data_IF_589053628928
#
_entry.id   IF_589053628928
#
_cell.length_a   1.000
_cell.length_b   1.000
_cell.length_c   1.000
_cell.angle_alpha   90.00
_cell.angle_beta   90.00
_cell.angle_gamma   90.00
#
_symmetry.space_group_name_H-M   'P 1'
#
loop_
_entity.id
_entity.type
_entity.pdbx_description
1 polymer ?
#
# COMPACT_ATOMS: atom_id res chain seq x y z
N UNK A 1 0.65 -13.98 -18.04
CA UNK A 1 1.84 -14.74 -17.91
C UNK A 1 1.24 -15.62 -16.93
N UNK A 2 1.73 -17.13 -17.28
CA UNK A 2 0.98 -17.99 -15.79
C UNK A 2 2.44 -18.08 -14.47
N UNK A 3 2.21 -19.14 -13.96
CA UNK A 3 2.95 -19.36 -12.90
C UNK A 3 2.61 -21.04 -12.47
N UNK A 4 3.51 -21.57 -12.46
CA UNK A 4 2.90 -22.87 -12.25
C UNK A 4 3.44 -22.62 -10.72
N UNK A 5 2.71 -23.16 -9.31
CA UNK A 5 3.41 -23.77 -8.26
C UNK A 5 3.31 -24.92 -7.80
N UNK A 6 4.27 -25.80 -7.92
CA UNK A 6 4.02 -26.94 -6.92
C UNK A 6 3.60 -27.30 -5.93
N UNK A 7 2.97 -27.86 -5.70
CA UNK A 7 2.13 -28.24 -3.94
C UNK A 7 3.13 -29.15 -3.42
N UNK A 8 4.02 -28.48 -2.50
CA UNK A 8 5.09 -29.56 -1.96
C UNK A 8 4.37 -30.48 -0.69
N UNK A 9 3.06 -30.38 -0.36
CA UNK A 9 2.76 -31.80 0.65
C UNK A 9 1.97 -32.61 -0.01
N UNK A 10 2.69 -33.24 -1.14
CA UNK A 10 2.62 -34.21 -1.84
C UNK A 10 1.30 -34.72 -2.47
N UNK A 11 0.43 -33.19 -2.31
CA UNK A 11 -0.69 -33.43 -3.76
C UNK A 11 -0.33 -33.06 -5.28
N UNK A 12 -0.80 -34.25 -6.33
CA UNK A 12 -0.43 -34.16 -7.72
C UNK A 12 -0.95 -32.42 -8.08
N UNK A 13 -1.46 -31.50 -7.51
CA UNK A 13 -1.87 -30.48 -8.27
C UNK A 13 -1.13 -28.88 -8.14
N UNK A 14 -0.31 -29.04 -9.33
CA UNK A 14 0.56 -27.94 -10.07
C UNK A 14 -0.72 -26.60 -9.47
N UNK A 15 -0.58 -25.51 -9.16
CA UNK A 15 -1.63 -24.32 -8.85
C UNK A 15 -0.70 -23.51 -9.95
N UNK A 16 -1.97 -23.09 -11.35
CA UNK A 16 -1.42 -22.43 -12.24
C UNK A 16 -2.17 -21.12 -11.91
N UNK A 17 -1.20 -19.85 -11.71
CA UNK A 17 -1.51 -19.16 -11.29
C UNK A 17 -1.59 -17.71 -12.42
N UNK A 18 -2.60 -16.94 -13.04
CA UNK A 18 -2.82 -16.23 -14.15
C UNK A 18 -2.80 -15.08 -13.27
N UNK A 19 -1.54 -14.30 -13.78
CA UNK A 19 -0.95 -13.11 -13.04
C UNK A 19 -1.58 -11.75 -13.25
N UNK A 20 -2.57 -11.90 -14.27
CA UNK A 20 -3.08 -10.25 -14.28
C UNK A 20 -4.58 -10.18 -13.61
N UNK A 21 -5.19 -11.26 -13.73
CA UNK A 21 -5.94 -11.88 -12.75
C UNK A 21 -6.12 -12.42 -11.13
N UNK A 22 -4.67 -12.31 -10.66
CA UNK A 22 -5.03 -13.10 -9.39
C UNK A 22 -4.75 -12.45 -8.56
N UNK A 23 -5.29 -12.27 -6.99
CA UNK A 23 -4.82 -11.42 -5.80
C UNK A 23 -4.53 -12.47 -4.66
N UNK A 24 -3.13 -12.57 -4.54
CA UNK A 24 -2.31 -13.27 -3.47
C UNK A 24 -2.37 -12.55 -2.00
N UNK A 25 -3.42 -12.90 -1.23
CA UNK A 25 -3.31 -12.89 -0.01
C UNK A 25 -2.04 -13.32 0.91
N UNK A 26 -0.76 -12.65 1.16
CA UNK A 26 0.34 -13.17 1.95
C UNK A 26 -0.45 -13.10 3.62
N UNK A 27 0.15 -14.24 4.08
CA UNK A 27 -0.09 -14.27 5.36
C UNK A 27 0.92 -15.08 6.22
N UNK A 28 1.14 -14.86 7.54
CA UNK A 28 2.07 -14.13 8.27
C UNK A 28 3.61 -15.92 8.06
N UNK A 29 2.69 -17.06 7.85
CA UNK A 29 3.44 -18.16 7.56
C UNK A 29 5.16 -18.08 6.63
N UNK A 30 4.55 -17.20 5.16
CA UNK A 30 5.19 -17.24 4.68
C UNK A 30 6.33 -15.93 4.42
N UNK A 31 6.61 -15.47 5.68
CA UNK A 31 8.11 -14.82 6.10
C UNK A 31 8.68 -15.42 6.85
N UNK A 32 8.12 -16.86 7.56
CA UNK A 32 9.41 -17.63 8.49
C UNK A 32 10.23 -18.53 8.07
N UNK A 33 10.73 -18.47 6.69
CA UNK A 33 11.75 -19.25 5.93
C UNK A 33 11.77 -19.07 4.49
N UNK A 34 13.20 -18.76 4.04
CA UNK A 34 13.84 -18.39 3.03
C UNK A 34 12.65 -18.93 1.69
N UNK A 35 11.78 -19.78 1.95
CA UNK A 35 11.31 -20.36 0.44
C UNK A 35 10.22 -19.42 0.48
N UNK A 36 9.30 -19.20 1.24
CA UNK A 36 8.27 -18.40 1.34
C UNK A 36 8.60 -16.94 0.96
N UNK A 37 10.12 -16.47 1.28
CA UNK A 37 10.26 -15.04 0.94
C UNK A 37 10.51 -15.01 -0.43
N UNK A 38 10.83 -16.36 -1.05
CA UNK A 38 11.46 -17.07 -2.62
C UNK A 38 10.23 -16.61 -3.28
N UNK A 39 9.56 -17.87 -2.92
CA UNK A 39 8.03 -17.67 -3.48
C UNK A 39 7.02 -16.58 -3.76
N UNK A 40 6.80 -15.97 -2.88
CA UNK A 40 6.77 -13.87 -2.67
C UNK A 40 7.31 -13.14 -3.86
N UNK A 41 8.71 -13.17 -3.74
CA UNK A 41 9.40 -12.49 -4.62
C UNK A 41 9.41 -13.07 -6.15
N UNK A 42 9.19 -14.34 -6.36
CA UNK A 42 8.43 -15.21 -7.32
C UNK A 42 7.32 -14.35 -8.21
N UNK A 43 6.03 -14.52 -7.45
CA UNK A 43 4.49 -14.17 -7.68
C UNK A 43 4.76 -12.65 -7.82
N UNK A 44 5.32 -11.95 -6.86
CA UNK A 44 5.68 -10.44 -7.29
C UNK A 44 6.20 -10.17 -8.45
N UNK A 45 7.11 -10.94 -8.84
CA UNK A 45 8.17 -10.23 -9.88
C UNK A 45 7.48 -10.97 -11.25
N UNK A 46 6.40 -12.10 -10.86
CA UNK A 46 6.21 -12.27 -12.33
C UNK A 46 4.55 -11.88 -12.44
N UNK A 47 4.14 -10.97 -11.57
CA UNK A 47 3.16 -9.75 -11.83
C UNK A 47 1.54 -9.92 -11.22
N UNK A 48 1.99 -10.87 -10.32
CA UNK A 48 0.54 -10.78 -9.06
C UNK A 48 0.18 -9.54 -8.34
N UNK A 49 -0.91 -9.61 -8.38
CA UNK A 49 -1.20 -8.12 -6.93
C UNK A 49 -0.99 -9.01 -5.61
N UNK A 50 0.00 -8.37 -5.21
CA UNK A 50 0.06 -8.79 -3.51
C UNK A 50 -0.41 -8.33 -2.46
N UNK A 51 -0.94 -8.86 -1.62
CA UNK A 51 -1.89 -8.30 -0.01
C UNK A 51 -0.86 -9.23 1.01
N UNK A 52 0.31 -8.91 1.63
CA UNK A 52 1.04 -7.42 1.03
C UNK A 52 2.38 -8.15 -0.21
N UNK A 53 2.41 -7.00 -0.18
CA UNK A 53 4.45 -7.08 -1.22
C UNK A 53 5.02 -7.34 -0.14
N UNK A 54 6.38 -7.79 -1.05
CA UNK A 54 7.31 -8.10 0.18
C UNK A 54 7.76 -6.70 1.02
N UNK A 55 7.95 -6.06 0.57
CA UNK A 55 8.51 -5.13 1.06
C UNK A 55 7.41 -4.21 2.34
N UNK A 56 5.86 -3.77 2.29
CA UNK A 56 5.09 -3.82 2.77
C UNK A 56 5.00 -4.83 3.96
N UNK A 57 5.40 -6.35 3.90
CA UNK A 57 5.51 -7.54 5.00
C UNK A 57 6.47 -7.13 5.56
N UNK A 58 8.19 -6.95 5.22
CA UNK A 58 8.90 -7.15 5.86
C UNK A 58 8.82 -5.87 6.74
N UNK A 59 8.87 -4.20 6.34
CA UNK A 59 8.02 -3.10 7.18
C UNK A 59 7.45 -3.56 8.05
N UNK A 60 6.30 -4.23 8.02
CA UNK A 60 5.32 -4.08 9.47
C UNK A 60 5.88 -5.71 10.21
N UNK A 61 6.78 -6.34 9.82
CA UNK A 61 6.99 -7.45 10.47
C UNK A 61 8.22 -7.12 11.62
N UNK A 62 9.37 -5.80 11.20
CA UNK A 62 10.42 -6.20 11.64
C UNK A 62 10.20 -4.48 12.30
N UNK A 63 10.08 -4.36 13.55
CA UNK A 63 9.31 -3.69 14.81
C UNK A 63 10.59 -2.18 14.59
N UNK A 64 11.72 -2.56 14.54
CA UNK A 64 12.35 -1.05 14.18
C UNK A 64 12.20 -0.11 12.86
N UNK A 65 12.10 -0.89 12.08
CA UNK A 65 11.91 -0.38 10.23
C UNK A 65 10.47 0.19 10.82
N UNK A 66 9.16 -0.71 11.30
CA UNK A 66 8.09 0.46 11.57
C UNK A 66 8.21 1.42 12.45
N UNK A 67 9.09 1.33 13.61
CA UNK A 67 9.05 2.53 14.36
C UNK A 67 9.89 3.76 13.60
N UNK A 68 11.01 3.37 12.77
CA UNK A 68 11.68 4.26 11.86
C UNK A 68 10.69 4.97 10.45
N UNK A 69 9.97 4.71 9.93
CA UNK A 69 8.74 4.76 9.27
C UNK A 69 8.02 5.86 9.85
N UNK A 70 7.96 5.36 10.82
CA UNK A 70 6.25 6.17 11.94
C UNK A 70 6.99 7.42 12.47
N UNK A 71 8.51 7.45 13.00
CA UNK A 71 9.51 8.41 13.48
C UNK A 71 9.30 9.65 12.06
N UNK A 72 9.70 8.67 11.33
CA UNK A 72 10.16 9.74 9.74
C UNK A 72 8.68 10.64 9.42
N UNK A 73 7.30 9.79 9.35
CA UNK A 73 6.48 10.87 9.13
C UNK A 73 5.41 11.51 10.61
N UNK A 74 6.25 12.18 11.18
CA UNK A 74 5.80 12.34 12.71
C UNK A 74 4.68 11.61 13.27
N UNK A 75 4.58 10.28 13.32
CA UNK A 75 3.53 9.27 14.04
C UNK A 75 4.44 8.99 15.26
N UNK A 76 3.07 9.44 16.45
CA UNK A 76 3.54 9.51 18.24
C UNK A 76 3.51 7.53 18.35
N UNK A 77 4.92 7.22 18.42
CA UNK A 77 4.86 6.09 18.88
C UNK A 77 5.38 5.74 20.23
N UNK A 78 5.19 4.89 20.80
CA UNK A 78 6.47 4.63 22.07
C UNK A 78 7.87 5.02 21.99
N UNK A 79 8.66 5.94 22.70
CA UNK A 79 9.89 5.70 22.10
C UNK A 79 11.16 4.12 22.26
N UNK A 80 11.80 4.24 21.16
CA UNK A 80 12.03 2.65 21.54
C UNK A 80 13.57 2.70 20.90
N UNK A 81 14.43 1.96 20.98
CA UNK A 81 15.93 1.82 20.83
C UNK A 81 16.42 0.57 20.54
N UNK A 82 17.51 0.55 19.54
CA UNK A 82 18.11 -0.89 18.93
C UNK A 82 19.24 -0.86 20.07
N UNK A 83 19.20 -2.42 20.99
CA UNK A 83 20.46 -3.06 21.59
C UNK A 83 21.01 -4.18 20.88
N UNK A 84 22.16 -4.03 20.85
CA UNK A 84 22.74 -4.69 19.76
C UNK A 84 24.64 -5.15 20.42
N UNK A 85 24.34 -4.51 21.46
CA UNK A 85 26.31 -4.73 22.19
C UNK A 85 25.73 -4.41 23.71
N UNK A 86 26.13 -4.73 24.77
CA UNK A 86 26.09 -4.25 26.17
C UNK A 86 26.56 -3.26 26.69
N UNK A 87 27.14 -2.26 25.68
CA UNK A 87 27.59 -0.88 25.85
C UNK A 87 26.49 0.17 25.66
N UNK A 88 25.76 -0.83 24.40
CA UNK A 88 24.41 0.67 23.90
C UNK A 88 23.52 0.10 24.91
N UNK A 89 23.39 -0.79 26.01
CA UNK A 89 22.61 -0.74 26.44
C UNK A 89 21.99 0.48 27.36
N UNK A 90 22.66 0.88 28.08
CA UNK A 90 22.62 1.75 28.81
C UNK A 90 22.42 3.38 28.01
N UNK A 91 22.81 3.47 26.88
CA UNK A 91 22.82 4.68 26.31
C UNK A 91 21.00 4.37 25.54
N UNK A 92 20.78 3.07 25.16
CA UNK A 92 19.60 2.95 24.45
C UNK A 92 18.72 3.37 25.35
N UNK A 93 18.62 2.93 27.16
CA UNK A 93 17.51 3.27 27.90
C UNK A 93 17.27 4.61 28.23
N UNK A 94 18.50 5.65 28.08
CA UNK A 94 18.69 7.03 28.39
C UNK A 94 17.62 7.10 27.15
N UNK A 95 18.26 6.94 25.78
CA UNK A 95 17.33 7.44 24.48
C UNK A 95 15.61 7.23 24.43
N UNK A 96 15.11 6.03 25.53
CA UNK A 96 14.14 6.31 25.58
C UNK A 96 13.15 7.05 27.40
N UNK A 97 13.93 7.68 27.05
CA UNK A 97 13.80 8.86 28.54
C UNK A 97 14.34 8.06 30.20
N UNK A 98 14.81 6.98 30.40
CA UNK A 98 15.73 6.39 31.52
C UNK A 98 15.19 5.89 32.50
N UNK A 99 13.32 5.80 32.48
CA UNK A 99 12.50 5.26 33.54
C UNK A 99 12.18 3.64 33.33
N UNK A 100 12.18 2.98 34.62
CA UNK A 100 11.62 2.00 34.73
C UNK A 100 9.71 2.12 34.71
N UNK A 101 9.08 0.94 34.54
CA UNK A 101 9.55 -0.36 33.75
C UNK A 101 9.78 0.09 32.27
N UNK A 102 10.63 -0.74 31.74
CA UNK A 102 10.76 -0.66 30.08
C UNK A 102 10.38 -2.29 29.14
N UNK A 103 9.92 -2.28 28.20
CA UNK A 103 10.00 -3.18 27.45
C UNK A 103 10.53 -4.02 26.31
N UNK A 104 11.14 -4.61 26.54
CA UNK A 104 11.95 -5.57 26.04
C UNK A 104 11.39 -6.08 24.78
N UNK A 105 12.21 -6.36 23.26
CA UNK A 105 11.15 -7.27 22.37
C UNK A 105 12.07 -7.35 21.45
N UNK A 106 11.57 -8.69 20.75
CA UNK A 106 12.51 -9.08 19.57
C UNK A 106 12.28 -8.53 18.15
N UNK A 107 12.79 -7.84 17.16
CA UNK A 107 12.51 -7.33 16.10
C UNK A 107 11.49 -8.16 15.67
N UNK A 108 11.62 -9.34 15.05
CA UNK A 108 10.60 -10.08 14.72
C UNK A 108 9.93 -10.88 15.62
N UNK A 109 9.10 -11.43 15.20
CA UNK A 109 7.73 -12.18 16.31
C UNK A 109 6.27 -11.35 16.14
N UNK A 110 6.01 -12.33 16.87
CA UNK A 110 4.27 -11.91 16.76
C UNK A 110 3.61 -12.57 17.82
N UNK A 111 2.18 -12.15 18.03
CA UNK A 111 1.63 -12.87 19.24
C UNK A 111 2.32 -13.01 21.03
N UNK A 112 2.85 -11.38 20.85
CA UNK A 112 3.20 -11.26 22.56
C UNK A 112 4.37 -11.99 22.52
N UNK A 113 4.74 -13.36 21.51
CA UNK A 113 6.15 -14.02 21.99
C UNK A 113 7.20 -13.29 22.50
N UNK A 114 8.08 -13.60 22.88
CA UNK A 114 9.73 -12.48 22.82
C UNK A 114 9.09 -11.39 23.40
N UNK A 115 8.13 -10.66 24.09
CA UNK A 115 8.10 -9.66 24.94
C UNK A 115 8.09 -9.67 26.59
N UNK A 116 9.40 -8.78 27.02
CA UNK A 116 9.35 -8.91 28.49
C UNK A 116 9.19 -7.30 28.96
N UNK A 117 8.67 -7.09 29.74
CA UNK A 117 8.63 -6.15 30.97
C UNK A 117 9.80 -6.30 32.08
N UNK A 118 10.42 -5.26 32.27
CA UNK A 118 11.36 -5.20 33.18
C UNK A 118 11.40 -3.95 34.16
N UNK A 119 11.71 -4.19 35.38
CA UNK A 119 11.65 -2.91 36.31
C UNK A 119 12.86 -2.11 37.02
N UNK A 120 14.12 -3.21 36.57
CA UNK A 120 15.21 -2.36 36.96
C UNK A 120 16.44 -2.89 35.67
N UNK A 121 17.11 -1.59 36.33
CA UNK A 121 18.60 -2.01 34.98
C UNK A 121 18.91 -3.93 34.93
N UNK A 122 19.24 -4.29 36.05
CA UNK A 122 20.07 -5.69 36.76
C UNK A 122 19.03 -6.67 35.77
N UNK A 123 17.69 -6.64 36.03
CA UNK A 123 16.76 -7.56 34.97
C UNK A 123 16.51 -7.06 34.15
N UNK A 124 16.72 -6.07 33.40
CA UNK A 124 17.11 -5.81 31.87
C UNK A 124 18.11 -6.50 31.34
N UNK A 125 19.49 -6.21 31.81
CA UNK A 125 20.71 -6.88 31.52
C UNK A 125 20.52 -8.07 31.68
N UNK A 126 19.69 -9.02 32.75
CA UNK A 126 20.19 -10.41 32.85
C UNK A 126 18.62 -11.34 31.53
N UNK A 127 17.89 -10.29 30.88
CA UNK A 127 17.14 -10.78 29.93
C UNK A 127 17.56 -10.44 28.78
N UNK A 128 18.66 -9.45 28.53
CA UNK A 128 19.02 -9.17 27.27
C UNK A 128 20.09 -9.96 27.07
N UNK A 129 21.14 -10.60 28.16
CA UNK A 129 22.09 -11.21 27.43
C UNK A 129 21.26 -13.02 27.94
N UNK A 130 20.46 -13.36 28.24
CA UNK A 130 19.80 -14.31 28.59
C UNK A 130 19.60 -14.55 26.86
N UNK A 131 18.78 -13.65 25.87
CA UNK A 131 18.13 -13.89 24.51
C UNK A 131 19.13 -13.43 23.95
N UNK A 132 20.70 -12.84 23.90
CA UNK A 132 21.88 -12.67 22.96
C UNK A 132 22.30 -14.23 23.08
N UNK A 133 22.15 -15.02 24.02
CA UNK A 133 22.91 -16.35 23.64
C UNK A 133 22.15 -17.49 22.09
N UNK A 134 20.68 -16.86 22.19
CA UNK A 134 19.92 -17.59 20.87
C UNK A 134 20.60 -16.31 19.82
N UNK A 135 20.94 -15.30 19.65
CA UNK A 135 21.23 -14.63 18.75
C UNK A 135 20.10 -13.25 18.34
N UNK A 136 19.50 -13.40 19.16
CA UNK A 136 18.06 -12.75 19.24
C UNK A 136 18.34 -11.33 19.08
N UNK A 137 17.92 -10.64 17.89
CA UNK A 137 17.95 -9.05 17.80
C UNK A 137 17.03 -8.37 18.61
N UNK A 138 17.24 -7.62 19.24
CA UNK A 138 16.85 -6.67 20.70
C UNK A 138 16.30 -5.19 20.12
N UNK A 139 15.31 -4.96 20.49
CA UNK A 139 15.08 -3.64 21.54
C UNK A 139 14.17 -3.51 22.48
N UNK A 140 14.45 -2.12 22.95
CA UNK A 140 14.21 -1.86 24.31
C UNK A 140 13.29 -0.58 23.61
N UNK A 141 11.72 -0.32 24.90
CA UNK A 141 10.67 0.54 24.22
C UNK A 141 10.24 1.13 25.86
N UNK A 142 10.18 2.34 25.74
CA UNK A 142 8.81 2.73 26.35
C UNK A 142 8.37 2.14 26.93
N UNK A 143 7.69 2.29 28.74
CA UNK A 143 6.31 1.35 28.87
C UNK A 143 5.28 1.97 29.03
N UNK A 144 4.63 1.78 28.42
CA UNK A 144 3.21 2.82 28.48
C UNK A 144 2.25 1.69 29.40
N UNK A 145 1.50 2.46 30.19
CA UNK A 145 0.00 2.12 31.09
C UNK A 145 -1.08 1.99 30.32
N UNK A 146 -1.10 1.26 29.71
CA UNK A 146 -2.83 1.14 28.97
C UNK A 146 -3.41 -0.10 29.29
N UNK A 147 -4.95 0.30 29.30
CA UNK A 147 -5.79 -0.73 30.02
C UNK A 147 -6.51 -1.69 28.58
N UNK A 148 -6.44 -1.12 27.44
CA UNK A 148 -6.67 -1.47 26.70
C UNK A 148 -6.32 -1.06 24.83
N UNK A 149 -5.83 -2.01 23.94
CA UNK A 149 -5.45 -1.22 22.78
C UNK A 149 -6.67 -0.87 21.96
N UNK A 150 -6.48 -0.94 20.37
CA UNK A 150 -7.33 -0.97 19.79
C UNK A 150 -6.67 -1.53 18.18
N UNK A 151 -6.96 -2.43 17.66
CA UNK A 151 -6.63 -3.10 16.13
C UNK A 151 -7.56 -2.11 15.43
N UNK A 152 -7.08 -1.99 14.22
CA UNK A 152 -7.80 -0.97 12.94
C UNK A 152 -7.34 -1.79 11.66
N UNK A 153 -8.16 -2.92 11.43
CA UNK A 153 -7.55 -2.95 9.89
C UNK A 153 -7.59 -2.03 8.81
N UNK A 154 -6.89 -1.45 7.99
CA UNK A 154 -6.57 -0.87 7.03
C UNK A 154 -6.59 -1.28 5.68
N UNK A 155 -7.02 -1.24 4.66
CA UNK A 155 -7.00 -2.15 3.01
C UNK A 155 -7.32 -0.63 2.17
N UNK A 156 -5.93 -0.52 1.31
CA UNK A 156 -5.86 0.38 0.34
C UNK A 156 -5.90 2.18 0.87
N UNK A 157 -5.60 1.72 2.03
CA UNK A 157 -5.82 3.49 2.52
C UNK A 157 -7.42 3.52 2.87
N UNK A 158 -8.08 2.73 2.93
CA UNK A 158 -9.77 2.70 4.12
C UNK A 158 -9.44 1.75 5.02
N UNK A 159 -10.23 2.39 6.36
CA UNK A 159 -10.54 1.61 7.03
C UNK A 159 -11.15 0.81 7.00
N UNK A 160 -11.18 -0.96 7.38
CA UNK A 160 -12.28 -1.83 7.32
C UNK A 160 -13.01 -2.11 8.19
N UNK A 161 -12.17 -2.34 9.61
CA UNK A 161 -12.56 -2.47 10.54
C UNK A 161 -11.76 -2.16 11.82
N UNK A 162 -12.81 -2.24 12.87
CA UNK A 162 -11.62 -1.58 14.09
C UNK A 162 -12.24 -2.71 15.20
N UNK A 163 -11.86 -3.11 16.17
CA UNK A 163 -12.30 -3.65 17.38
C UNK A 163 -11.09 -3.18 18.85
N UNK A 164 -11.63 -3.22 19.69
CA UNK A 164 -11.08 -3.15 21.04
C UNK A 164 -10.65 -4.30 21.76
N UNK A 165 -9.16 -4.47 22.52
CA UNK A 165 -8.70 -5.57 22.95
C UNK A 165 -8.57 -5.16 24.28
N UNK A 166 -9.54 -5.83 25.01
CA UNK A 166 -9.04 -5.45 26.71
C UNK A 166 -8.14 -6.31 27.29
N UNK A 167 -7.28 -5.77 28.21
CA UNK A 167 -6.03 -6.94 28.20
C UNK A 167 -6.76 -7.99 29.70
N UNK A 168 -6.28 -9.20 29.75
CA UNK A 168 -6.63 -9.76 31.17
C UNK A 168 -5.92 -8.57 32.60
N UNK A 169 -6.30 -9.19 34.13
CA UNK A 169 -5.57 -8.44 34.70
C UNK A 169 -4.50 -9.05 35.08
N UNK A 170 -3.75 -9.95 34.98
CA UNK A 170 -2.84 -10.41 35.34
C UNK A 170 -1.74 -11.06 34.24
N UNK A 171 -2.14 -9.83 32.86
CA UNK A 171 -1.17 -9.41 32.18
C UNK A 171 -0.69 -7.94 31.61
N UNK A 172 0.06 -7.57 31.27
CA UNK A 172 0.60 -6.56 30.57
C UNK A 172 -0.07 -6.05 29.03
N UNK A 173 -0.14 -7.54 28.20
CA UNK A 173 -0.44 -7.74 26.98
C UNK A 173 -1.69 -8.06 26.37
N UNK A 174 -1.95 -6.98 25.32
CA UNK A 174 -3.54 -7.20 25.33
C UNK A 174 -3.96 -7.89 23.95
N UNK A 175 -2.76 -8.94 23.52
CA UNK A 175 -2.69 -9.90 23.14
C UNK A 175 -3.74 -10.73 22.72
N UNK A 176 -4.87 -11.30 21.78
CA UNK A 176 -5.93 -12.38 22.04
C UNK A 176 -5.11 -13.47 22.12
N UNK A 177 -4.16 -13.98 21.84
CA UNK A 177 -3.61 -15.15 22.33
C UNK A 177 -3.68 -15.25 23.85
N UNK A 178 -3.17 -14.27 24.12
CA UNK A 178 -3.14 -14.15 25.41
C UNK A 178 -4.39 -13.64 26.76
N UNK A 179 -5.45 -14.12 26.31
CA UNK A 179 -7.05 -14.09 27.09
C UNK A 179 -7.51 -13.02 26.61
N UNK A 180 -7.11 -11.86 25.94
CA UNK A 180 -7.68 -10.34 25.99
C UNK A 180 -9.15 -10.68 25.12
N UNK A 181 -10.28 -10.04 26.01
CA UNK A 181 -11.73 -9.82 25.44
C UNK A 181 -11.56 -8.57 24.23
N UNK A 182 -12.29 -8.88 22.99
CA UNK A 182 -12.69 -8.15 22.21
C UNK A 182 -13.81 -7.58 22.30
N UNK A 183 -14.27 -6.83 21.34
CA UNK A 183 -15.29 -6.05 21.59
C UNK A 183 -15.29 -4.69 20.36
N UNK A 184 -16.24 -4.97 19.41
CA UNK A 184 -15.80 -3.60 18.33
C UNK A 184 -15.99 -1.98 18.46
N UNK A 185 -15.03 -1.27 17.98
CA UNK A 185 -14.73 -0.10 18.31
C UNK A 185 -14.85 1.12 17.55
N UNK A 186 -15.80 2.06 17.93
CA UNK A 186 -15.42 3.27 16.53
C UNK A 186 -14.52 3.94 16.93
N UNK A 187 -13.73 4.51 15.91
CA UNK A 187 -12.79 5.81 15.76
C UNK A 187 -13.19 6.86 15.77
N UNK A 188 -12.54 7.78 16.63
CA UNK A 188 -12.73 9.22 16.41
C UNK A 188 -11.92 9.88 15.30
N UNK A 189 -12.61 10.55 14.82
CA UNK A 189 -11.97 11.91 13.71
C UNK A 189 -10.32 11.51 13.60
N UNK A 190 -9.93 11.87 15.10
CA UNK A 190 -8.26 12.00 15.37
C UNK A 190 -7.69 10.57 14.80
N UNK A 191 -8.08 9.06 15.38
CA UNK A 191 -7.56 8.25 15.36
C UNK A 191 -7.46 7.70 13.91
N UNK A 192 -8.91 8.02 13.13
CA UNK A 192 -8.87 7.73 11.73
C UNK A 192 -7.63 8.61 10.98
N UNK A 193 -7.41 9.51 10.98
CA UNK A 193 -6.54 9.97 10.50
C UNK A 193 -5.23 9.55 11.03
N UNK A 194 -4.77 9.64 12.30
CA UNK A 194 -3.36 8.66 12.61
C UNK A 194 -3.25 7.05 12.38
N UNK A 195 -4.39 6.60 12.38
CA UNK A 195 -4.10 5.23 11.77
C UNK A 195 -3.91 5.47 10.17
N UNK A 196 -4.49 5.96 9.56
CA UNK A 196 -4.41 6.44 8.29
C UNK A 196 -2.84 6.58 7.57
N UNK A 197 -2.25 7.64 8.34
CA UNK A 197 -1.13 8.07 8.45
C UNK A 197 0.12 7.05 8.69
N UNK A 198 -0.44 6.06 9.39
CA UNK A 198 0.78 5.22 10.44
C UNK A 198 0.50 3.92 8.87
N UNK A 199 -0.55 4.10 8.51
CA UNK A 199 -0.90 2.94 7.28
C UNK A 199 -0.36 3.06 6.11
N UNK A 200 -0.28 4.43 5.87
CA UNK A 200 0.64 5.11 4.71
C UNK A 200 2.36 4.60 5.09
N UNK A 201 2.38 5.28 6.08
CA UNK A 201 3.79 4.70 6.53
C UNK A 201 4.56 3.90 6.10
N UNK A 202 3.67 2.64 6.08
CA UNK A 202 4.33 1.13 5.72
C UNK A 202 4.70 0.47 4.43
N UNK A 203 3.87 1.35 3.72
CA UNK A 203 3.88 1.17 2.29
C UNK A 203 2.71 0.13 2.11
N UNK A 204 2.25 -1.05 3.15
CA UNK A 204 1.57 -2.49 2.51
C UNK A 204 0.33 -1.65 2.46
N UNK A 205 -0.32 -2.68 1.42
CA UNK A 205 -1.65 -2.34 0.80
C UNK A 205 -2.73 -2.74 1.96
N UNK A 206 -2.75 -3.69 3.04
CA UNK A 206 -3.05 -4.62 3.88
C UNK A 206 -2.51 -4.13 5.20
N UNK A 207 -3.25 -3.16 6.35
CA UNK A 207 -2.24 -3.11 7.56
C UNK A 207 -2.80 -3.27 9.00
N UNK A 208 -2.91 -4.14 9.73
CA UNK A 208 -3.67 -4.13 10.85
C UNK A 208 -2.84 -2.59 11.93
N UNK A 209 -3.02 -1.73 12.01
CA UNK A 209 -2.43 -0.91 13.08
C UNK A 209 -3.06 -1.14 14.22
N UNK A 210 -2.20 -1.62 15.22
CA UNK A 210 -2.38 -1.32 16.60
C UNK A 210 -2.09 0.39 17.44
N UNK A 211 -3.24 0.89 18.23
CA UNK A 211 -2.78 2.06 19.01
C UNK A 211 -3.22 1.89 20.10
N UNK A 212 -3.30 2.74 21.15
CA UNK A 212 -3.49 3.44 22.47
C UNK A 212 -3.85 4.86 22.12
N UNK A 213 -4.81 4.77 23.52
CA UNK A 213 -4.75 6.40 24.09
C UNK A 213 -4.20 6.16 25.53
N UNK A 214 -3.26 7.31 25.53
CA UNK A 214 -2.42 7.38 26.65
C UNK A 214 -2.49 8.71 26.50
N UNK A 215 -3.20 9.63 27.62
CA UNK A 215 -3.21 10.89 28.53
C UNK A 215 -3.65 11.80 27.09
N UNK A 216 -4.79 11.46 26.44
CA UNK A 216 -5.48 12.05 25.55
C UNK A 216 -5.02 12.54 24.15
N UNK A 217 -3.50 10.85 24.30
CA UNK A 217 -2.46 11.09 22.66
C UNK A 217 -2.82 9.95 22.32
N UNK A 218 -2.59 9.76 20.85
CA UNK A 218 -2.72 8.91 20.03
C UNK A 218 -1.15 8.08 20.00
N UNK A 219 -1.17 6.77 21.03
CA UNK A 219 0.23 6.28 20.67
C UNK A 219 -0.01 4.62 19.13
N UNK A 220 0.97 5.12 18.22
CA UNK A 220 1.10 3.62 17.57
C UNK A 220 1.72 2.96 17.84
N UNK A 221 1.26 1.81 18.42
CA UNK A 221 1.68 0.91 19.00
C UNK A 221 3.12 -0.01 18.56
N UNK A 222 1.99 -0.80 16.92
CA UNK A 222 2.44 -1.57 16.32
C UNK A 222 1.75 -1.64 14.70
N UNK A 223 2.42 -2.10 13.58
CA UNK A 223 1.85 -2.42 12.59
C UNK A 223 1.84 -4.01 12.20
N UNK A 224 1.18 -4.97 11.89
CA UNK A 224 0.81 -5.80 11.18
C UNK A 224 0.67 -6.40 9.76
N UNK A 225 1.68 -6.59 8.51
CA UNK A 225 1.60 -6.65 7.78
C UNK A 225 0.25 -7.78 7.22
N UNK A 226 -0.24 -8.73 8.44
CA UNK A 226 -0.66 -10.12 8.18
C UNK A 226 -1.75 -9.96 9.11
N UNK A 227 -2.98 -9.35 9.82
CA UNK A 227 -3.56 -9.21 10.64
C UNK A 227 -4.84 -10.41 10.92
N UNK A 228 -4.36 -10.69 12.18
CA UNK A 228 -5.81 -11.72 12.69
C UNK A 228 -7.44 -10.84 12.41
N UNK A 229 -8.05 -11.67 11.65
CA UNK A 229 -9.26 -11.34 11.08
C UNK A 229 -10.41 -11.76 11.77
N UNK A 230 -10.32 -12.63 12.98
CA UNK A 230 -11.24 -13.52 13.74
C UNK A 230 -11.72 -13.07 15.24
N UNK A 231 -11.60 -11.70 14.99
CA UNK A 231 -12.35 -11.16 16.37
C UNK A 231 -13.28 -10.40 16.00
N UNK A 232 -14.20 -9.72 17.23
CA UNK A 232 -15.41 -9.09 16.84
C UNK A 232 -15.08 -7.26 16.63
N UNK A 233 -15.36 -6.97 15.33
CA UNK A 233 -15.00 -5.91 14.88
C UNK A 233 -16.35 -5.25 14.60
N UNK A 234 -15.72 -3.68 14.24
CA UNK A 234 -16.76 -2.61 14.17
C UNK A 234 -16.32 -2.20 12.62
N UNK A 235 -17.33 -2.73 11.54
CA UNK A 235 -16.80 -2.68 9.87
C UNK A 235 -17.03 -1.11 9.83
N UNK A 236 -16.34 -1.18 8.53
CA UNK A 236 -16.67 0.34 7.79
C UNK A 236 -17.12 0.22 6.03
N UNK A 237 -18.12 1.25 5.84
CA UNK A 237 -18.62 1.14 4.61
C UNK A 237 -16.81 1.38 3.86
N UNK A 238 -16.17 0.75 2.84
CA UNK A 238 -15.24 1.43 2.02
C UNK A 238 -15.43 1.69 0.82
N UNK A 239 -16.82 2.12 0.35
CA UNK A 239 -17.44 2.81 -0.66
C UNK A 239 -17.49 4.70 -0.51
N UNK A 240 -18.01 4.59 0.76
CA UNK A 240 -17.97 6.06 1.22
C UNK A 240 -16.78 6.81 1.56
N UNK A 241 -17.16 8.08 1.00
CA UNK A 241 -15.97 8.87 1.88
C UNK A 241 -16.78 10.25 2.33
N UNK A 242 -16.26 10.43 3.75
CA UNK A 242 -15.65 10.02 4.50
C UNK A 242 -16.60 8.26 4.88
N UNK A 243 -15.80 7.37 5.66
CA UNK A 243 -15.79 6.65 6.05
C UNK A 243 -17.05 6.17 6.84
N UNK A 244 -18.39 5.36 6.89
CA UNK A 244 -19.09 5.38 8.04
C UNK A 244 -19.01 3.75 8.89
N UNK A 245 -19.41 3.58 10.18
CA UNK A 245 -19.27 2.31 10.39
C UNK A 245 -21.33 1.80 9.77
N UNK A 246 -20.66 0.05 9.69
CA UNK A 246 -21.74 -0.49 8.82
C UNK A 246 -21.95 -1.77 10.38
N UNK A 247 -23.02 -2.41 10.25
CA UNK A 247 -23.40 -3.07 11.55
C UNK A 247 -23.06 -4.63 10.33
N UNK A 248 -22.90 -5.69 10.96
CA UNK A 248 -23.06 -7.14 10.52
C UNK A 248 -22.59 -7.20 9.39
N UNK A 249 -21.72 -6.94 8.32
CA UNK A 249 -20.93 -7.59 7.15
C UNK A 249 -19.53 -7.96 7.88
N UNK A 250 -19.60 -8.97 7.41
CA UNK A 250 -17.67 -10.00 7.17
C UNK A 250 -16.91 -9.34 6.69
N UNK A 251 -15.82 -9.14 7.49
CA UNK A 251 -14.80 -8.21 7.20
C UNK A 251 -13.86 -8.76 5.71
N UNK A 252 -14.19 -10.35 5.70
CA UNK A 252 -13.13 -10.80 4.00
C UNK A 252 -14.43 -10.50 3.31
N UNK A 253 -15.63 -10.55 3.38
CA UNK A 253 -16.73 -10.07 2.30
C UNK A 253 -16.30 -8.49 1.83
N UNK A 254 -16.19 -7.74 2.34
CA UNK A 254 -16.00 -6.78 2.35
C UNK A 254 -14.88 -6.38 1.45
N UNK A 255 -13.69 -7.16 2.07
CA UNK A 255 -12.23 -6.60 1.47
C UNK A 255 -12.36 -7.15 0.29
N UNK A 256 -13.22 -8.91 -0.17
CA UNK A 256 -12.94 -9.35 -1.62
C UNK A 256 -14.52 -8.37 -2.52
N UNK A 257 -15.20 -7.89 -2.02
CA UNK A 257 -16.19 -7.05 -2.66
C UNK A 257 -15.48 -5.96 -3.15
N UNK A 258 -14.54 -5.20 -2.42
CA UNK A 258 -14.02 -3.95 -2.81
C UNK A 258 -12.78 -4.22 -3.64
N UNK A 259 -11.55 -5.34 -4.00
CA UNK A 259 -11.37 -5.65 -4.49
C UNK A 259 -11.94 -7.17 -5.91
N UNK A 260 -12.81 -6.85 -6.05
CA UNK A 260 -13.45 -7.25 -7.26
C UNK A 260 -13.64 -6.12 -8.27
N UNK A 261 -13.31 -4.71 -7.65
CA UNK A 261 -13.55 -3.67 -8.62
C UNK A 261 -11.91 -3.33 -8.96
N UNK A 262 -11.22 -3.59 -10.71
CA UNK A 262 -9.95 -3.46 -10.91
C UNK A 262 -9.36 -2.39 -10.22
N UNK A 263 -10.00 -1.19 -10.17
CA UNK A 263 -9.57 0.13 -9.72
C UNK A 263 -8.95 0.30 -8.40
N UNK A 264 -9.62 -0.52 -7.70
CA UNK A 264 -8.87 -0.60 -6.20
C UNK A 264 -7.82 -1.50 -5.80
N UNK A 265 -7.08 -2.08 -7.26
CA UNK A 265 -6.19 -3.11 -7.32
C UNK A 265 -5.06 -2.16 -7.62
N UNK A 266 -3.79 -2.52 -6.54
CA UNK A 266 -2.36 -2.13 -6.84
C UNK A 266 -1.70 -3.25 -6.89
N UNK A 267 -0.35 -2.52 -7.86
CA UNK A 267 0.57 -3.52 -8.07
C UNK A 267 1.78 -2.59 -7.06
N UNK A 268 2.95 -3.34 -7.54
CA UNK A 268 4.20 -2.92 -6.61
C UNK A 268 4.78 -2.16 -7.58
N UNK A 269 5.73 -1.54 -7.51
CA UNK A 269 6.67 -0.17 -8.46
C UNK A 269 8.00 -1.20 -8.73
N UNK A 270 8.31 -2.22 -9.72
CA UNK A 270 9.58 -2.94 -9.71
C UNK A 270 10.01 -2.00 -10.81
N UNK A 271 10.06 -0.88 -11.62
CA UNK A 271 10.92 -0.58 -12.87
C UNK A 271 10.63 0.87 -12.78
N UNK A 272 11.60 1.46 -12.99
CA UNK A 272 11.87 2.92 -13.69
C UNK A 272 11.26 2.99 -14.82
N UNK A 273 9.99 4.27 -15.05
CA UNK A 273 9.65 4.43 -16.49
C UNK A 273 10.22 6.18 -16.58
N UNK A 274 10.19 6.33 -17.67
CA UNK A 274 9.97 7.48 -18.22
C UNK A 274 8.88 8.67 -17.75
N UNK A 275 8.41 9.81 -17.90
CA UNK A 275 7.50 10.76 -17.62
C UNK A 275 6.31 10.35 -18.83
N UNK A 276 6.95 9.91 -19.98
CA UNK A 276 6.33 9.77 -21.32
C UNK A 276 6.50 8.26 -21.40
N UNK A 277 5.60 7.83 -22.16
CA UNK A 277 6.25 6.48 -22.53
C UNK A 277 4.64 6.01 -23.80
N UNK A 278 5.37 4.79 -24.72
CA UNK A 278 4.20 4.72 -25.56
C UNK A 278 3.73 3.44 -25.22
N UNK A 279 2.07 3.64 -25.02
CA UNK A 279 1.17 2.47 -24.60
C UNK A 279 0.24 2.11 -25.95
N UNK A 280 0.10 1.03 -25.82
CA UNK A 280 -0.86 0.56 -26.65
C UNK A 280 -2.26 0.05 -26.14
N UNK A 281 -3.61 1.43 -26.38
CA UNK A 281 -4.85 0.49 -26.73
C UNK A 281 -5.32 -0.51 -27.48
N UNK A 282 -5.35 -1.80 -26.88
CA UNK A 282 -5.33 -2.98 -27.96
C UNK A 282 -6.43 -2.71 -29.42
N UNK A 283 -7.31 -2.05 -28.70
CA UNK A 283 -8.33 -2.07 -30.06
C UNK A 283 -8.32 -0.47 -30.67
N UNK A 284 -7.43 0.50 -30.66
CA UNK A 284 -7.18 1.64 -31.62
C UNK A 284 -5.30 1.63 -31.63
N UNK A 285 -4.67 1.12 -30.85
CA UNK A 285 -3.38 1.20 -31.07
C UNK A 285 -2.46 1.70 -30.40
N UNK A 286 -1.41 2.37 -31.20
CA UNK A 286 -0.16 2.98 -30.34
C UNK A 286 -0.81 4.39 -29.89
N UNK A 287 -0.22 4.61 -28.23
CA UNK A 287 -0.53 6.10 -28.34
C UNK A 287 0.67 6.53 -27.22
N UNK A 288 1.23 7.60 -27.35
CA UNK A 288 2.04 8.59 -26.47
C UNK A 288 1.42 8.97 -25.10
N UNK A 289 1.42 7.89 -24.19
CA UNK A 289 1.66 8.57 -22.83
C UNK A 289 1.80 9.34 -21.77
N UNK A 290 1.36 10.26 -21.21
CA UNK A 290 1.85 11.11 -20.37
C UNK A 290 1.30 10.40 -18.98
N UNK A 291 2.45 9.95 -18.02
CA UNK A 291 2.37 9.16 -16.77
C UNK A 291 2.13 10.29 -15.91
N UNK A 292 1.15 10.76 -15.05
CA UNK A 292 1.03 11.80 -14.20
C UNK A 292 0.75 11.20 -12.70
N UNK A 293 1.95 11.17 -12.02
CA UNK A 293 1.57 10.92 -10.69
C UNK A 293 0.81 11.70 -9.85
N UNK A 294 0.57 12.83 -10.42
CA UNK A 294 -0.85 13.77 -9.62
C UNK A 294 -1.97 13.29 -9.73
N UNK A 295 -2.34 12.72 -10.79
CA UNK A 295 -3.75 12.37 -11.39
C UNK A 295 -4.20 11.35 -10.44
N UNK A 296 -5.18 11.63 -9.33
CA UNK A 296 -6.08 11.08 -8.19
C UNK A 296 -6.80 10.70 -8.67
N UNK A 297 -7.35 10.97 -10.28
CA UNK A 297 -8.85 10.54 -10.46
C UNK A 297 -9.27 8.91 -10.72
N UNK A 298 -10.31 8.63 -10.49
CA UNK A 298 -10.81 7.26 -10.81
C UNK A 298 -10.24 6.69 -12.29
N UNK A 299 -10.25 7.19 -13.33
CA UNK A 299 -9.93 6.62 -14.38
C UNK A 299 -8.35 7.55 -15.26
N UNK A 300 -7.64 7.20 -15.96
CA UNK A 300 -6.88 7.83 -16.85
C UNK A 300 -7.55 8.57 -17.91
N UNK A 301 -7.30 9.35 -18.33
CA UNK A 301 -8.02 10.36 -19.29
C UNK A 301 -7.60 10.06 -20.87
N UNK A 302 -8.06 10.02 -21.97
CA UNK A 302 -8.01 9.76 -22.89
C UNK A 302 -9.07 10.58 -24.38
N UNK A 303 -8.03 11.55 -24.96
CA UNK A 303 -8.17 12.64 -26.05
C UNK A 303 -8.74 12.08 -26.82
N UNK A 304 -10.27 12.11 -27.38
CA UNK A 304 -10.92 11.72 -28.83
C UNK A 304 -11.53 13.12 -29.17
N UNK A 305 -11.42 12.62 -30.59
CA UNK A 305 -12.05 13.73 -31.67
C UNK A 305 -13.72 13.69 -31.25
N UNK A 306 -14.29 12.86 -30.94
CA UNK A 306 -16.12 12.98 -30.80
C UNK A 306 -16.19 12.19 -29.83
N UNK A 307 -17.15 12.22 -28.91
CA UNK A 307 -17.79 11.46 -28.09
C UNK A 307 -19.58 11.32 -28.11
N UNK A 308 -20.28 10.63 -28.19
CA UNK A 308 -21.98 10.21 -27.73
C UNK A 308 -22.01 9.56 -26.69
N UNK A 309 -22.78 9.81 -25.59
CA UNK A 309 -22.96 9.23 -24.62
C UNK A 309 -24.76 8.33 -25.12
N UNK A 310 -25.16 7.18 -25.12
CA UNK A 310 -26.02 6.21 -25.67
C UNK A 310 -26.47 5.71 -24.83
N UNK A 311 -27.46 5.81 -23.54
CA UNK A 311 -28.03 4.99 -22.39
C UNK A 311 -26.65 4.42 -21.64
N UNK A 312 -26.46 2.95 -21.54
CA UNK A 312 -25.47 2.34 -20.97
C UNK A 312 -23.98 2.16 -22.25
N UNK A 313 -24.33 2.92 -23.57
CA UNK A 313 -22.97 2.95 -24.57
C UNK A 313 -22.20 4.65 -24.71
N UNK A 314 -21.02 4.05 -24.79
CA UNK A 314 -19.92 4.93 -25.22
C UNK A 314 -19.95 5.41 -26.46
N UNK A 315 -20.49 5.65 -27.43
CA UNK A 315 -19.70 6.02 -29.36
C UNK A 315 -18.65 7.09 -29.09
N UNK A 316 -17.69 6.90 -29.85
CA UNK A 316 -16.53 7.57 -29.66
C UNK A 316 -15.41 7.33 -31.25
N UNK A 317 -15.12 8.51 -31.68
CA UNK A 317 -14.05 8.62 -32.81
C UNK A 317 -12.52 9.09 -32.45
N UNK A 318 -11.64 8.66 -33.06
CA UNK A 318 -10.13 9.01 -32.71
C UNK A 318 -9.81 8.54 -34.37
N UNK A 319 -9.47 10.18 -35.07
CA UNK A 319 -8.35 9.71 -36.11
C UNK A 319 -9.01 9.09 -37.03
N UNK A 320 -10.91 9.47 -37.37
CA UNK A 320 -11.26 8.81 -38.31
C UNK A 320 -11.82 7.53 -37.91
N UNK A 321 -11.21 6.60 -37.07
CA UNK A 321 -12.12 5.37 -36.33
C UNK A 321 -12.99 5.86 -35.25
N UNK A 322 -13.96 4.51 -35.29
CA UNK A 322 -15.61 4.77 -34.59
C UNK A 322 -15.07 3.82 -33.60
N UNK A 323 -15.93 3.80 -32.44
CA UNK A 323 -15.27 2.71 -31.55
C UNK A 323 -16.89 3.14 -30.77
N UNK A 324 -17.50 1.46 -29.89
CA UNK A 324 -18.64 1.91 -29.14
C UNK A 324 -18.19 0.62 -28.13
N UNK A 325 -18.26 1.31 -26.93
CA UNK A 325 -17.83 0.71 -25.45
C UNK A 325 -19.03 0.95 -24.51
N UNK A 326 -19.17 0.00 -23.61
CA UNK A 326 -19.64 -0.22 -22.35
C UNK A 326 -19.36 1.21 -21.75
N UNK A 327 -20.40 2.31 -21.09
CA UNK A 327 -20.40 2.86 -20.16
C UNK A 327 -20.59 2.34 -19.20
N UNK A 328 -18.95 2.59 -18.05
CA UNK A 328 -19.04 2.15 -17.00
C UNK A 328 -18.88 2.90 -15.68
N UNK A 329 -19.36 4.08 -16.21
CA UNK A 329 -19.16 5.25 -14.80
C UNK A 329 -19.12 7.00 -15.88
N UNK A 330 -19.21 7.62 -14.63
CA UNK A 330 -18.69 9.20 -15.32
C UNK A 330 -17.45 9.65 -14.14
N UNK A 331 -16.36 9.99 -14.60
CA UNK A 331 -15.69 11.02 -13.97
C UNK A 331 -15.57 12.71 -13.74
N UNK A 332 -15.64 12.56 -12.61
CA UNK A 332 -15.66 14.35 -12.35
C UNK A 332 -14.28 14.69 -11.62
N UNK A 333 -13.76 15.65 -12.00
CA UNK A 333 -12.39 16.53 -11.49
C UNK A 333 -12.33 17.37 -10.02
N UNK A 334 -11.93 16.26 -9.31
CA UNK A 334 -12.08 17.03 -7.86
C UNK A 334 -11.51 18.73 -8.24
N UNK A 335 -11.41 18.85 -8.78
CA UNK A 335 -10.44 20.62 -8.90
C UNK A 335 -11.00 21.69 -9.69
N UNK A 336 -12.07 21.29 -10.57
CA UNK A 336 -12.63 22.07 -11.94
C UNK A 336 -13.53 22.94 -11.48
N UNK A 337 -13.76 24.36 -11.65
CA UNK A 337 -15.11 25.07 -11.57
C UNK A 337 -16.14 24.50 -12.35
N UNK A 338 -15.91 24.33 -13.33
CA UNK A 338 -16.74 23.45 -14.72
C UNK A 338 -17.02 22.15 -14.40
N UNK A 339 -18.26 21.81 -14.18
CA UNK A 339 -18.35 20.13 -14.16
C UNK A 339 -17.65 19.66 -15.47
N UNK A 340 -16.71 19.10 -15.56
CA UNK A 340 -16.46 18.41 -16.84
C UNK A 340 -16.31 16.82 -16.80
N UNK A 341 -18.01 16.43 -16.75
CA UNK A 341 -18.15 14.91 -16.67
C UNK A 341 -17.57 14.03 -18.37
N UNK A 342 -16.36 12.84 -17.39
CA UNK A 342 -16.26 12.44 -18.65
C UNK A 342 -16.40 10.87 -18.56
N UNK A 343 -17.32 9.79 -19.19
CA UNK A 343 -17.72 8.96 -19.78
C UNK A 343 -16.67 8.23 -19.60
N UNK A 344 -16.73 7.03 -18.77
CA UNK A 344 -15.50 5.83 -18.09
C UNK A 344 -15.98 4.68 -19.09
N UNK A 345 -15.00 4.08 -19.55
CA UNK A 345 -15.06 3.02 -20.68
C UNK A 345 -14.17 1.99 -20.24
N UNK A 346 -13.94 0.46 -20.19
CA UNK A 346 -12.63 -0.05 -20.05
C UNK A 346 -11.87 -0.51 -21.26
N UNK A 347 -10.89 -0.67 -20.97
CA UNK A 347 -9.99 -1.10 -22.48
C UNK A 347 -8.73 -1.97 -21.93
N UNK A 348 -8.51 -2.79 -22.97
CA UNK A 348 -7.38 -3.56 -23.11
C UNK A 348 -5.75 -2.42 -22.85
N UNK A 349 -4.50 -2.50 -21.93
CA UNK A 349 -3.56 -1.62 -22.70
C UNK A 349 -2.63 -3.16 -22.37
N UNK A 350 -1.87 -3.00 -23.90
CA UNK A 350 -0.52 -3.14 -23.74
C UNK A 350 0.94 -2.44 -23.67
N UNK A 351 1.94 -2.84 -22.56
CA UNK A 351 2.68 -1.75 -22.30
C UNK A 351 3.89 -2.77 -21.45
N UNK A 352 4.93 -2.24 -22.22
CA UNK A 352 6.20 -3.15 -21.36
C UNK A 352 6.34 -4.89 -21.77
N UNK A 353 5.49 -4.95 -22.42
CA UNK A 353 5.47 -6.51 -22.86
C UNK A 353 4.21 -7.21 -22.01
N UNK A 354 3.78 -6.32 -21.39
CA UNK A 354 2.20 -7.02 -20.23
C UNK A 354 0.98 -6.21 -21.09
N UNK A 355 -0.22 -7.29 -20.72
CA UNK A 355 -1.35 -7.09 -21.16
C UNK A 355 -1.69 -6.45 -19.95
N UNK A 356 -2.70 -5.94 -19.69
CA UNK A 356 -3.37 -5.39 -18.54
C UNK A 356 -4.41 -5.02 -18.98
N UNK A 357 -5.48 -5.78 -18.49
CA UNK A 357 -7.30 -6.41 -19.01
C UNK A 357 -7.89 -5.27 -17.96
N UNK A 358 -8.97 -4.73 -18.25
CA UNK A 358 -9.96 -3.92 -17.47
C UNK A 358 -9.33 -2.33 -16.97
N UNK A 359 -8.41 -1.78 -18.07
CA UNK A 359 -8.20 -0.76 -17.26
C UNK A 359 -9.29 0.76 -17.71
N UNK A 360 -9.64 1.42 -16.85
CA UNK A 360 -10.77 2.31 -16.75
C UNK A 360 -10.23 3.83 -17.50
N UNK A 361 -10.57 4.01 -18.43
CA UNK A 361 -10.35 5.35 -19.28
C UNK A 361 -11.68 6.52 -19.25
N UNK A 362 -11.35 7.62 -19.10
CA UNK A 362 -12.28 8.78 -19.32
C UNK A 362 -11.98 9.20 -20.34
N UNK A 363 -13.20 9.90 -21.57
CA UNK A 363 -12.80 10.18 -22.72
C UNK A 363 -13.43 11.78 -22.66
N UNK A 364 -12.28 12.06 -23.34
CA UNK A 364 -12.41 13.63 -23.44
C UNK A 364 -12.47 14.40 -24.73
N UNK A 365 -12.95 15.32 -25.03
CA UNK A 365 -12.45 15.94 -26.64
C UNK A 365 -11.67 17.45 -26.24
N UNK A 366 -11.68 17.88 -25.40
CA UNK A 366 -10.89 18.57 -24.52
C UNK A 366 -9.29 18.86 -24.83
N UNK A 367 -9.28 19.50 -25.93
CA UNK A 367 -7.04 18.95 -25.93
C UNK A 367 -6.72 19.00 -25.13
N UNK A 368 -5.27 18.12 -24.90
CA UNK A 368 -4.86 18.66 -23.79
C UNK A 368 -3.10 17.75 -24.32
N UNK A 369 -1.87 17.95 -23.94
CA UNK A 369 -0.70 17.79 -24.52
C UNK A 369 -0.18 16.46 -24.64
N UNK A 370 -0.98 15.88 -24.39
CA UNK A 370 -0.29 14.38 -24.35
C UNK A 370 -1.87 13.40 -25.00
N UNK A 371 -1.67 12.55 -25.98
CA UNK A 371 -3.22 11.88 -25.90
C UNK A 371 -3.79 10.70 -25.08
N UNK A 372 -2.71 10.17 -24.79
CA UNK A 372 -3.38 9.34 -22.42
C UNK A 372 -2.84 10.37 -21.89
N UNK A 373 -3.34 10.27 -20.91
CA UNK A 373 -2.87 10.73 -19.34
C UNK A 373 -3.16 9.79 -18.14
N UNK A 374 -1.72 8.99 -18.06
CA UNK A 374 -1.99 7.76 -17.32
C UNK A 374 -2.31 8.16 -16.02
N UNK A 375 -3.66 7.62 -14.80
CA UNK A 375 -3.27 8.40 -13.61
C UNK A 375 -2.56 7.45 -12.65
N UNK A 376 -2.98 7.95 -11.40
CA UNK A 376 -1.67 6.78 -10.41
C UNK A 376 -2.26 5.32 -10.69
N UNK A 377 -3.75 5.02 -10.08
CA UNK A 377 -3.90 3.99 -9.83
C UNK A 377 -3.39 2.84 -11.31
N UNK A 378 -3.64 3.42 -13.01
CA UNK A 378 -3.08 2.68 -13.93
C UNK A 378 -1.42 2.58 -13.57
N UNK A 379 -1.00 3.87 -13.24
CA UNK A 379 0.75 3.71 -12.89
C UNK A 379 0.92 2.39 -11.89
N UNK A 380 -0.10 2.43 -10.87
CA UNK A 380 -0.04 1.12 -9.87
C UNK A 380 0.19 0.07 -10.32
N UNK A 381 -1.04 -0.68 -11.56
CA UNK A 381 -1.12 -1.68 -12.28
C UNK A 381 -0.06 -1.86 -13.29
N UNK A 382 0.85 -0.76 -14.19
CA UNK A 382 1.62 -0.99 -15.02
C UNK A 382 2.89 -1.52 -13.78
N UNK A 383 3.24 -1.28 -12.56
CA UNK A 383 4.27 -1.31 -11.65
C UNK A 383 5.70 -0.62 -11.92
N UNK A 384 5.79 1.05 -12.32
CA UNK A 384 5.96 1.83 -12.28
C UNK A 384 6.66 2.83 -11.48
N UNK A 385 7.76 3.05 -11.13
CA UNK A 385 7.90 4.33 -10.61
C UNK A 385 8.64 5.15 -12.01
N UNK A 386 7.75 6.35 -12.09
CA UNK A 386 8.48 7.63 -13.03
C UNK A 386 9.11 8.30 -12.58
N UNK A 387 10.46 8.39 -13.68
CA UNK A 387 11.44 9.20 -13.41
C UNK A 387 10.90 10.65 -14.22
N UNK A 388 11.01 11.88 -13.64
CA UNK A 388 10.00 13.00 -14.39
C UNK A 388 11.45 13.58 -15.43
N UNK A 389 12.45 13.20 -14.92
CA UNK A 389 13.35 13.65 -16.18
C UNK A 389 13.80 12.87 -17.29
N UNK A 390 13.25 11.97 -17.00
CA UNK A 390 13.31 11.00 -18.32
C UNK A 390 12.39 10.49 -19.50
N UNK A 391 12.49 10.22 -20.26
CA UNK A 391 10.97 9.65 -21.35
C UNK A 391 11.82 8.49 -22.07
N UNK A 392 10.77 7.62 -22.41
CA UNK A 392 10.65 6.15 -23.52
C UNK A 392 11.73 5.22 -22.59
N UNK A 393 11.70 5.39 -21.23
CA UNK A 393 12.91 4.24 -20.38
C UNK A 393 12.40 3.07 -21.03
N UNK A 394 10.99 2.26 -20.88
CA UNK A 394 10.44 1.27 -20.94
C UNK A 394 9.98 1.25 -22.42
N UNK A 395 9.75 2.22 -23.47
CA UNK A 395 9.31 2.12 -24.55
C UNK A 395 10.03 2.57 -25.64
N UNK A 396 9.97 2.22 -27.18
CA UNK A 396 10.54 2.79 -28.13
C UNK A 396 9.97 4.00 -29.10
N UNK A 397 10.37 4.85 -28.68
CA UNK A 397 9.32 6.12 -29.75
C UNK A 397 10.13 6.49 -30.64
N UNK A 398 9.43 5.47 -31.58
CA UNK A 398 9.76 6.17 -33.24
C UNK A 398 8.65 7.11 -33.68
N UNK A 399 9.57 8.21 -34.05
CA UNK A 399 8.97 9.55 -34.18
C UNK A 399 7.79 9.05 -35.75
N UNK A 400 7.20 8.46 -35.73
CA UNK A 400 5.76 9.05 -36.97
C UNK A 400 5.49 10.03 -37.08
N UNK A 401 5.64 11.33 -37.78
CA UNK A 401 5.38 12.55 -38.05
C UNK A 401 4.11 12.72 -37.65
N UNK A 402 3.69 12.47 -36.47
CA UNK A 402 2.46 13.58 -35.98
C UNK A 402 2.43 14.76 -35.75
N UNK A 403 2.15 16.00 -37.13
CA UNK A 403 2.69 16.72 -37.38
C UNK A 403 1.29 18.07 -36.16
N UNK A 404 1.40 17.58 -34.78
CA UNK A 404 0.54 18.18 -34.13
C UNK A 404 1.23 18.72 -33.22
N UNK A 405 2.42 17.92 -32.54
CA UNK A 405 3.80 18.34 -31.45
C UNK A 405 4.09 19.54 -32.02
N UNK A 406 3.66 20.42 -32.57
CA UNK A 406 4.78 21.78 -33.61
C UNK A 406 5.13 23.07 -31.96
N UNK A 407 5.03 22.49 -30.87
CA UNK A 407 4.87 23.74 -30.00
C UNK A 407 6.11 23.30 -28.47
N UNK A 408 7.12 22.63 -28.71
CA UNK A 408 7.47 22.37 -27.69
C UNK A 408 9.06 22.56 -28.17
N UNK A 409 9.58 24.01 -28.69
CA UNK A 409 10.87 23.87 -28.69
C UNK A 409 11.16 24.86 -27.15
N UNK A 410 11.36 24.38 -25.89
CA UNK A 410 11.94 24.61 -24.97
C UNK A 410 13.12 24.27 -25.08
N UNK A 411 14.55 25.06 -25.64
CA UNK A 411 15.93 24.67 -25.41
C UNK A 411 15.77 25.33 -23.18
N UNK A 412 16.90 24.03 -22.92
CA UNK A 412 16.66 24.25 -21.53
C UNK A 412 18.03 25.61 -21.23
N UNK A 413 17.70 26.14 -20.41
CA UNK A 413 18.37 27.12 -20.11
C UNK A 413 19.73 26.75 -19.79
N UNK A 414 20.95 27.38 -21.27
CA UNK A 414 22.32 27.28 -20.36
C UNK A 414 22.77 27.64 -19.52
N UNK A 415 23.18 26.74 -18.68
CA UNK A 415 23.91 26.90 -17.22
C UNK A 415 25.11 26.83 -17.17
N UNK A 416 25.79 28.31 -17.88
CA UNK A 416 27.29 28.25 -17.50
C UNK A 416 27.65 28.55 -15.92
N UNK A 417 27.92 27.02 -15.60
CA UNK A 417 28.44 27.40 -14.15
C UNK A 417 30.18 28.25 -14.48
N UNK A 418 30.34 29.45 -14.18
CA UNK A 418 31.80 29.65 -13.98
C UNK A 418 32.30 29.47 -12.83
N UNK A 419 33.49 28.34 -12.74
CA UNK A 419 34.16 28.04 -12.19
C UNK A 419 35.74 29.04 -11.86
N UNK A 420 35.06 30.33 -11.57
CA UNK A 420 36.27 30.99 -10.73
C UNK A 420 36.70 30.84 -9.74
N UNK A 421 38.12 30.35 -9.30
CA UNK A 421 39.44 29.99 -8.55
C UNK A 421 38.91 30.44 -6.76
#
# INVERSE_FOLDING_TARGET
>A
STVSIKNYDGGEKDISVETSSTVVFVRAGALENEIGLALLGTLQNAGCMMINDRDGMMTCDNKMSAYTVFERNNIKTPRTSLVNNEKSIIDAHERIGGKFPVIIKTLTGTQGIGVSKVDSMESMMSVIQSLWKFNAPLIIQEFLKIDFDIRTIVLNGRIVASTKRIKPEKDFRSNRHMGAKTEPYTLSKEEKSEILAAARATGAYMVGVDHAIVNDEIYVLECNGSPGMGSKFQNYDMTVVPQEPIKEENIIKLMVQYLQNPVHRRFNFNQESGYHETVEILDYGLVRAKFDTGNGTNASMFVVDKIQVDGKKVKWEKNGKKFVNNLIGMSKPEHVVKIDERPIIVVKIAFNNMIYDNVPIGLTTKDARSTLLVNRDTLSRFKVSVNPHRKFVLSNWKEREDKTDATAKISPPETKISLDK
#
